data_IF_951791948358
#
_entry.id   IF_951791948358
#
_cell.length_a   1.000
_cell.length_b   1.000
_cell.length_c   1.000
_cell.angle_alpha   90.00
_cell.angle_beta   90.00
_cell.angle_gamma   90.00
#
_symmetry.space_group_name_H-M   'P 1'
#
loop_
_entity.id
_entity.type
_entity.pdbx_description
1 polymer ?
#
# COMPACT_ATOMS: atom_id res chain seq x y z
N UNK A 1 -84.40 -29.13 -10.72
CA UNK A 1 -83.94 -27.84 -11.63
C UNK A 1 -82.43 -27.24 -11.64
N UNK A 2 -81.53 -28.11 -12.32
CA UNK A 2 -81.17 -28.17 -13.84
C UNK A 2 -82.10 -26.99 -14.75
N UNK A 3 -81.57 -26.21 -15.17
CA UNK A 3 -80.59 -26.29 -16.62
C UNK A 3 -79.30 -25.40 -17.09
N UNK A 4 -78.59 -26.65 -17.92
CA UNK A 4 -77.61 -25.49 -18.15
C UNK A 4 -77.75 -24.44 -18.89
N UNK A 5 -76.18 -23.49 -19.16
CA UNK A 5 -76.03 -22.43 -19.84
C UNK A 5 -75.22 -23.31 -21.00
N UNK A 6 -74.70 -22.69 -22.04
CA UNK A 6 -74.51 -23.48 -22.88
C UNK A 6 -73.10 -23.22 -23.80
N UNK A 7 -72.69 -24.44 -24.20
CA UNK A 7 -71.43 -24.37 -25.20
C UNK A 7 -71.64 -24.11 -26.52
N UNK A 8 -70.84 -23.32 -26.97
CA UNK A 8 -70.22 -23.63 -28.55
C UNK A 8 -68.67 -22.74 -28.46
N UNK A 9 -67.49 -22.94 -28.90
CA UNK A 9 -67.47 -23.56 -30.11
C UNK A 9 -66.30 -22.67 -31.55
N UNK A 10 -64.84 -22.34 -31.03
CA UNK A 10 -64.54 -23.01 -31.96
C UNK A 10 -63.09 -22.99 -32.02
N UNK A 11 -62.25 -24.27 -32.88
CA UNK A 11 -61.24 -24.59 -32.42
C UNK A 11 -60.18 -24.76 -33.78
N UNK A 12 -59.45 -24.95 -34.38
CA UNK A 12 -57.99 -25.03 -33.53
C UNK A 12 -56.75 -24.98 -34.33
N UNK A 13 -55.44 -24.77 -33.55
CA UNK A 13 -53.98 -24.98 -34.36
C UNK A 13 -53.29 -24.38 -35.52
N UNK A 14 -51.99 -24.28 -35.63
CA UNK A 14 -51.22 -25.64 -35.26
C UNK A 14 -49.66 -24.52 -34.16
N UNK A 15 -48.75 -25.10 -33.83
CA UNK A 15 -47.85 -25.38 -33.19
C UNK A 15 -46.49 -24.53 -33.96
N UNK A 16 -45.66 -23.94 -33.24
CA UNK A 16 -44.01 -23.96 -33.64
C UNK A 16 -43.47 -23.94 -32.13
N UNK A 17 -42.14 -24.80 -31.97
CA UNK A 17 -40.99 -24.39 -30.83
C UNK A 17 -40.43 -23.42 -31.41
N UNK A 18 -39.46 -23.34 -30.38
CA UNK A 18 -39.06 -22.68 -28.96
C UNK A 18 -37.39 -21.86 -29.02
N UNK A 19 -38.11 -20.77 -28.11
CA UNK A 19 -37.11 -19.62 -27.68
C UNK A 19 -37.38 -19.35 -26.01
N UNK A 20 -35.98 -19.81 -25.20
CA UNK A 20 -34.52 -19.42 -25.26
C UNK A 20 -34.32 -18.30 -24.51
N UNK A 21 -33.74 -18.15 -23.62
CA UNK A 21 -33.24 -16.89 -22.76
C UNK A 21 -34.28 -16.51 -21.70
N UNK A 22 -34.02 -17.14 -20.40
CA UNK A 22 -33.95 -16.23 -19.31
C UNK A 22 -32.65 -16.56 -18.45
N UNK A 23 -31.55 -16.03 -18.54
CA UNK A 23 -30.55 -15.81 -17.97
C UNK A 23 -30.53 -13.96 -17.68
N UNK A 24 -30.85 -13.04 -17.12
CA UNK A 24 -30.27 -11.84 -16.89
C UNK A 24 -28.94 -11.92 -16.65
N UNK A 25 -28.46 -10.92 -16.52
CA UNK A 25 -27.01 -10.51 -16.15
C UNK A 25 -27.15 -10.59 -14.40
N UNK A 26 -26.59 -11.17 -13.63
CA UNK A 26 -26.34 -11.01 -12.37
C UNK A 26 -25.73 -9.86 -11.90
N UNK A 27 -25.66 -9.19 -11.23
CA UNK A 27 -24.95 -8.11 -10.60
C UNK A 27 -23.84 -8.32 -10.19
N UNK A 28 -22.39 -8.09 -11.16
CA UNK A 28 -21.06 -8.25 -10.52
C UNK A 28 -20.90 -8.16 -9.03
N UNK A 29 -20.80 -9.23 -8.49
CA UNK A 29 -20.75 -9.39 -7.10
C UNK A 29 -18.97 -9.14 -6.79
N UNK A 30 -19.29 -8.19 -5.79
CA UNK A 30 -17.92 -6.84 -5.66
C UNK A 30 -17.03 -8.32 -4.94
N UNK A 31 -16.34 -9.00 -5.81
CA UNK A 31 -15.40 -10.31 -5.21
C UNK A 31 -14.31 -9.75 -4.49
N UNK A 32 -13.93 -10.01 -3.57
CA UNK A 32 -12.65 -10.27 -2.44
C UNK A 32 -11.39 -9.76 -3.48
N UNK A 33 -10.47 -9.23 -2.83
CA UNK A 33 -9.27 -9.05 -3.73
C UNK A 33 -8.81 -10.05 -3.91
N UNK A 34 -8.63 -10.99 -2.88
CA UNK A 34 -7.67 -12.43 -2.90
C UNK A 34 -8.90 -13.47 -3.60
N UNK A 35 -9.85 -13.08 -4.23
CA UNK A 35 -11.00 -14.02 -5.02
C UNK A 35 -10.46 -13.84 -6.40
N UNK A 36 -10.56 -12.09 -7.07
CA UNK A 36 -9.06 -11.97 -8.47
C UNK A 36 -8.17 -12.43 -8.45
N UNK A 37 -7.27 -12.50 -7.34
CA UNK A 37 -6.27 -12.70 -7.73
C UNK A 37 -6.20 -14.40 -7.94
N UNK A 38 -6.90 -14.94 -7.89
CA UNK A 38 -6.90 -16.51 -7.77
C UNK A 38 -7.82 -17.17 -9.32
N UNK A 39 -8.65 -15.81 -9.65
CA UNK A 39 -8.87 -15.97 -10.70
C UNK A 39 -7.93 -15.50 -11.92
N UNK A 40 -7.35 -14.46 -11.92
CA UNK A 40 -6.48 -13.89 -12.87
C UNK A 40 -5.05 -15.02 -13.10
N UNK A 41 -4.91 -15.33 -11.71
CA UNK A 41 -3.80 -16.90 -11.98
C UNK A 41 -4.34 -17.87 -13.31
N UNK A 42 -5.65 -18.08 -13.07
CA UNK A 42 -6.22 -19.34 -14.01
C UNK A 42 -6.58 -18.87 -14.78
N UNK A 43 -6.54 -17.46 -15.18
CA UNK A 43 -6.48 -16.40 -16.62
C UNK A 43 -5.06 -16.96 -17.47
N UNK A 44 -4.31 -16.72 -16.79
CA UNK A 44 -3.03 -16.93 -17.22
C UNK A 44 -2.75 -18.46 -17.52
N UNK A 45 -2.87 -19.34 -16.72
CA UNK A 45 -2.64 -20.68 -16.53
C UNK A 45 -3.64 -21.27 -18.13
N UNK A 46 -4.91 -20.63 -18.34
CA UNK A 46 -5.69 -21.21 -19.64
C UNK A 46 -4.64 -20.64 -20.90
N UNK A 47 -4.13 -19.19 -21.19
CA UNK A 47 -3.36 -18.67 -21.91
C UNK A 47 -4.63 -17.69 -22.25
N UNK A 48 -5.59 -17.33 -21.72
CA UNK A 48 -6.43 -16.39 -21.98
C UNK A 48 -6.42 -15.13 -21.51
N UNK A 49 -5.09 -14.38 -20.58
CA UNK A 49 -5.02 -13.12 -20.80
C UNK A 49 -4.96 -12.16 -21.79
N UNK A 50 -4.76 -12.16 -22.72
CA UNK A 50 -4.73 -11.46 -24.02
C UNK A 50 -6.02 -10.98 -24.36
N UNK A 51 -7.01 -11.81 -24.19
CA UNK A 51 -8.64 -12.15 -24.23
C UNK A 51 -9.12 -11.08 -22.84
N UNK A 52 -8.95 -11.24 -22.44
CA UNK A 52 -9.11 -10.59 -20.65
C UNK A 52 -8.52 -9.42 -20.74
N UNK A 53 -7.52 -8.93 -20.96
CA UNK A 53 -6.72 -7.88 -21.15
C UNK A 53 -7.67 -6.72 -22.62
N UNK A 54 -7.87 -7.20 -23.64
CA UNK A 54 -8.83 -6.79 -24.02
C UNK A 54 -10.10 -6.26 -23.69
N UNK A 55 -10.79 -7.37 -23.06
CA UNK A 55 -12.25 -6.61 -22.44
C UNK A 55 -12.17 -5.82 -21.57
N UNK A 56 -10.92 -5.74 -20.88
CA UNK A 56 -10.65 -4.71 -19.96
C UNK A 56 -10.45 -3.16 -20.33
N UNK A 57 -9.99 -3.32 -21.53
CA UNK A 57 -9.66 -2.01 -22.41
C UNK A 57 -10.41 -1.29 -22.89
N UNK A 58 -11.75 -2.17 -23.14
CA UNK A 58 -13.19 -2.38 -23.76
C UNK A 58 -14.16 -1.58 -22.48
N UNK A 59 -14.01 -2.34 -21.24
CA UNK A 59 -14.35 -1.37 -20.37
C UNK A 59 -14.06 0.15 -19.87
N UNK A 60 -12.81 0.33 -20.00
CA UNK A 60 -12.03 1.46 -19.69
C UNK A 60 -12.72 2.52 -20.51
N UNK A 61 -12.83 2.36 -22.12
CA UNK A 61 -13.63 3.10 -23.23
C UNK A 61 -15.04 3.23 -22.55
N UNK A 62 -15.85 2.42 -22.20
CA UNK A 62 -16.95 2.64 -22.09
C UNK A 62 -17.49 3.27 -20.79
N UNK A 63 -16.34 3.61 -19.75
CA UNK A 63 -16.21 4.32 -18.93
C UNK A 63 -16.12 5.79 -18.91
N UNK A 64 -15.16 5.82 -20.31
CA UNK A 64 -14.66 7.44 -20.54
C UNK A 64 -15.44 7.94 -21.21
N UNK A 65 -17.09 6.91 -21.84
CA UNK A 65 -17.94 7.66 -22.54
C UNK A 65 -18.70 8.43 -22.12
N UNK A 66 -19.21 7.67 -20.43
CA UNK A 66 -20.14 8.61 -20.02
C UNK A 66 -20.02 8.67 -18.19
N UNK A 67 -19.84 9.77 -17.89
CA UNK A 67 -19.71 10.17 -16.08
C UNK A 67 -20.61 9.13 -15.68
N UNK A 68 -21.96 8.45 -15.72
CA UNK A 68 -22.50 7.64 -15.17
C UNK A 68 -21.64 6.25 -15.63
N UNK A 69 -21.15 5.75 -16.27
CA UNK A 69 -20.44 4.77 -16.36
C UNK A 69 -19.21 4.21 -15.82
N UNK A 70 -18.36 5.67 -15.60
CA UNK A 70 -17.70 5.98 -15.06
C UNK A 70 -17.79 5.39 -13.46
N UNK A 71 -18.73 6.32 -12.77
CA UNK A 71 -19.22 5.92 -11.07
C UNK A 71 -19.74 4.54 -10.60
N UNK A 72 -20.01 3.92 -11.97
CA UNK A 72 -20.05 2.02 -11.68
C UNK A 72 -18.57 1.32 -12.00
N UNK A 73 -17.88 1.54 -12.62
CA UNK A 73 -16.36 0.99 -13.43
C UNK A 73 -15.66 1.47 -12.45
N UNK A 74 -15.26 2.64 -12.35
CA UNK A 74 -14.06 3.11 -11.69
C UNK A 74 -13.65 1.98 -10.55
N UNK A 75 -14.53 1.62 -9.75
CA UNK A 75 -14.03 1.19 -8.55
C UNK A 75 -13.88 -0.31 -8.98
N UNK A 76 -14.31 -0.81 -10.25
CA UNK A 76 -14.06 -2.46 -10.64
C UNK A 76 -12.50 -1.97 -11.13
N UNK A 77 -12.55 -1.17 -12.17
CA UNK A 77 -11.34 -1.01 -12.86
C UNK A 77 -9.68 -0.59 -11.85
N UNK A 78 -10.23 -0.04 -10.77
CA UNK A 78 -8.93 -0.05 -9.94
C UNK A 78 -8.78 -1.13 -9.39
N UNK A 79 -9.41 -1.88 -8.72
CA UNK A 79 -9.23 -3.65 -7.93
C UNK A 79 -8.45 -4.38 -9.33
N UNK A 80 -9.27 -4.27 -10.33
CA UNK A 80 -8.44 -4.65 -11.73
C UNK A 80 -6.89 -4.14 -11.72
N UNK A 81 -6.47 -3.14 -11.55
CA UNK A 81 -5.25 -2.21 -11.82
C UNK A 81 -4.46 -3.15 -10.75
N UNK A 82 -5.22 -2.94 -9.36
CA UNK A 82 -4.26 -3.54 -8.45
C UNK A 82 -3.96 -4.53 -8.29
N UNK A 83 -4.93 -5.89 -9.05
CA UNK A 83 -4.88 -7.26 -9.30
C UNK A 83 -3.63 -7.45 -10.26
N UNK A 84 -3.86 -6.86 -11.41
CA UNK A 84 -2.86 -6.88 -12.50
C UNK A 84 -1.01 -6.29 -12.18
N UNK A 85 -0.94 -5.38 -11.42
CA UNK A 85 0.22 -4.82 -10.88
C UNK A 85 0.74 -5.91 -10.07
N UNK A 86 0.12 -7.02 -9.61
CA UNK A 86 0.76 -7.81 -8.56
C UNK A 86 1.05 -9.24 -9.48
N UNK A 87 0.32 -9.45 -11.06
CA UNK A 87 0.88 -10.71 -11.49
C UNK A 87 2.48 -10.86 -11.67
N UNK A 88 2.64 -12.19 -11.37
CA UNK A 88 4.60 -12.31 -11.09
C UNK A 88 4.44 -12.54 -12.69
N UNK A 89 5.44 -11.52 -13.42
CA UNK A 89 6.22 -11.29 -14.48
C UNK A 89 6.88 -12.50 -15.39
N UNK A 90 7.36 -13.52 -14.58
CA UNK A 90 8.00 -14.60 -14.72
C UNK A 90 6.92 -15.55 -15.54
N UNK A 91 5.53 -15.41 -15.51
CA UNK A 91 4.52 -16.28 -15.87
C UNK A 91 3.99 -16.08 -16.97
N UNK A 92 4.44 -15.17 -17.75
CA UNK A 92 3.98 -14.27 -18.89
C UNK A 92 5.18 -14.20 -19.81
N UNK A 93 4.85 -14.39 -21.11
CA UNK A 93 5.25 -14.49 -22.38
C UNK A 93 5.81 -12.91 -22.27
N UNK A 94 6.49 -12.20 -23.59
CA UNK A 94 6.94 -11.53 -24.02
C UNK A 94 5.85 -10.46 -24.52
N UNK A 95 4.94 -11.08 -25.26
CA UNK A 95 3.57 -10.00 -26.19
C UNK A 95 2.79 -10.21 -24.80
N UNK A 96 2.57 -11.07 -23.97
CA UNK A 96 1.95 -11.02 -23.37
C UNK A 96 2.66 -9.69 -21.54
N UNK A 97 3.47 -9.31 -21.62
CA UNK A 97 3.86 -8.61 -20.43
C UNK A 97 3.42 -7.26 -21.22
N UNK A 98 3.51 -6.94 -22.83
CA UNK A 98 3.59 -5.74 -23.34
C UNK A 98 2.10 -5.27 -23.21
N UNK A 99 1.49 -6.33 -23.50
CA UNK A 99 0.11 -6.01 -23.35
C UNK A 99 -0.73 -5.59 -21.94
N UNK A 100 -0.33 -6.18 -21.05
CA UNK A 100 -0.23 -6.01 -19.64
C UNK A 100 0.47 -4.53 -19.15
N UNK A 101 1.44 -4.11 -19.38
CA UNK A 101 2.08 -2.64 -19.56
C UNK A 101 1.13 -1.94 -20.24
N UNK A 102 1.04 -2.20 -21.26
CA UNK A 102 -0.20 -1.42 -22.57
C UNK A 102 -1.73 -1.14 -21.58
N UNK A 103 -1.85 -2.33 -20.52
CA UNK A 103 -3.29 -1.88 -20.55
C UNK A 103 -3.30 -1.37 -18.98
N UNK A 104 -2.13 -1.67 -18.01
CA UNK A 104 -2.06 -0.87 -16.89
C UNK A 104 -1.68 0.90 -16.94
N UNK A 105 -1.03 0.84 -17.60
CA UNK A 105 -0.95 2.05 -18.82
C UNK A 105 -2.50 2.95 -19.03
N UNK A 106 -3.22 2.26 -19.26
CA UNK A 106 -4.49 2.70 -19.82
C UNK A 106 -5.32 3.12 -18.37
N UNK A 107 -5.10 2.26 -17.84
CA UNK A 107 -6.19 1.81 -16.84
C UNK A 107 -5.61 3.54 -15.73
N UNK A 108 -4.16 3.49 -15.71
CA UNK A 108 -3.55 4.61 -15.04
C UNK A 108 -4.19 6.07 -15.37
N UNK A 109 -4.30 5.94 -16.70
CA UNK A 109 -4.75 7.21 -17.21
C UNK A 109 -5.96 7.50 -17.33
N UNK A 110 -7.10 6.78 -17.29
CA UNK A 110 -8.34 6.47 -16.96
C UNK A 110 -8.81 6.89 -15.14
N UNK A 111 -8.07 6.44 -14.68
CA UNK A 111 -8.44 6.30 -13.31
C UNK A 111 -7.73 7.42 -12.31
N UNK A 112 -6.88 7.96 -12.67
CA UNK A 112 -5.36 9.34 -12.56
C UNK A 112 -4.47 8.03 -12.19
N UNK A 113 -3.41 8.61 -11.51
CA UNK A 113 -2.12 7.41 -10.77
C UNK A 113 -2.84 7.54 -9.78
N UNK A 114 -2.49 5.89 -9.08
CA UNK A 114 -2.72 5.75 -8.03
C UNK A 114 -1.28 6.40 -7.14
N UNK A 115 -1.99 8.07 -6.58
CA UNK A 115 -0.72 8.46 -6.06
C UNK A 115 -0.09 7.51 -4.96
N UNK A 116 1.26 7.17 -4.35
CA UNK A 116 1.18 6.30 -3.48
C UNK A 116 1.13 6.96 -2.05
N UNK A 117 0.31 6.04 -0.95
CA UNK A 117 0.39 6.79 -0.14
C UNK A 117 1.21 8.50 0.11
N UNK A 118 1.03 9.44 0.28
CA UNK A 118 2.16 10.34 0.76
C UNK A 118 3.10 10.45 1.46
N UNK A 119 3.95 10.15 0.94
CA UNK A 119 5.58 9.05 1.20
C UNK A 119 5.67 10.02 3.24
N UNK A 120 5.13 9.16 3.66
CA UNK A 120 5.07 9.60 5.00
C UNK A 120 6.04 10.74 5.85
N UNK A 121 5.33 11.78 5.68
CA UNK A 121 6.52 13.16 6.35
C UNK A 121 6.39 13.08 7.72
N UNK A 122 7.43 13.56 8.23
CA UNK A 122 7.74 13.24 9.80
C UNK A 122 7.46 14.30 9.97
N UNK A 123 6.58 14.22 10.76
CA UNK A 123 5.15 15.08 11.45
C UNK A 123 6.27 16.51 12.13
N UNK A 124 5.67 17.72 11.99
CA UNK A 124 6.16 18.96 12.31
C UNK A 124 7.82 19.35 11.64
N UNK A 125 7.57 19.62 9.71
CA UNK A 125 8.27 20.00 8.63
C UNK A 125 9.53 19.20 8.65
N UNK A 126 9.19 17.47 8.66
CA UNK A 126 10.17 16.87 8.47
C UNK A 126 11.71 16.94 9.52
N UNK A 127 12.77 15.85 9.12
CA UNK A 127 13.76 15.97 10.50
C UNK A 127 15.04 17.23 10.53
N UNK A 128 14.81 17.88 9.59
CA UNK A 128 15.02 18.98 9.95
C UNK A 128 14.74 19.89 10.98
N UNK A 129 13.59 20.33 11.06
CA UNK A 129 12.92 21.10 11.71
C UNK A 129 12.92 20.40 13.55
N UNK A 130 13.42 19.13 13.44
CA UNK A 130 13.34 18.72 14.68
C UNK A 130 14.70 18.87 15.36
N UNK A 131 15.42 18.79 14.26
CA UNK A 131 17.38 19.23 14.44
C UNK A 131 17.09 20.92 15.36
N UNK A 132 16.40 21.53 14.11
CA UNK A 132 16.20 23.12 14.85
C UNK A 132 15.96 23.41 16.24
N UNK A 133 14.78 22.35 16.53
CA UNK A 133 14.11 22.67 17.84
C UNK A 133 15.20 21.35 18.72
N UNK A 134 16.13 21.21 18.59
CA UNK A 134 17.20 20.67 19.47
C UNK A 134 17.15 19.41 19.33
N UNK A 135 16.47 18.61 18.55
CA UNK A 135 17.25 17.05 18.26
C UNK A 135 18.54 16.91 17.87
N UNK A 136 18.75 15.75 17.80
CA UNK A 136 20.11 14.95 16.96
C UNK A 136 20.00 14.07 16.57
N UNK A 137 19.29 14.00 15.84
CA UNK A 137 19.28 12.04 14.73
C UNK A 137 19.58 12.80 13.73
N UNK A 138 19.57 13.53 12.91
CA UNK A 138 20.72 13.81 11.55
C UNK A 138 21.56 13.71 11.77
N UNK A 139 22.19 14.68 13.04
CA UNK A 139 23.85 14.98 13.37
C UNK A 139 24.30 13.47 13.50
N UNK A 140 23.88 12.75 14.34
CA UNK A 140 24.30 11.88 15.08
C UNK A 140 24.13 10.28 14.21
N UNK A 141 23.29 10.11 13.85
CA UNK A 141 22.29 8.95 13.27
C UNK A 141 22.40 8.54 11.63
N UNK A 142 22.92 9.78 11.01
CA UNK A 142 22.46 10.16 9.58
C UNK A 142 24.12 9.94 8.63
N UNK A 143 23.81 8.76 7.70
CA UNK A 143 24.73 9.16 7.09
C UNK A 143 26.38 9.05 7.21
N UNK A 144 26.14 8.02 8.34
CA UNK A 144 27.99 7.43 9.21
C UNK A 144 28.72 6.49 8.54
N UNK A 145 29.64 6.37 7.91
CA UNK A 145 30.28 6.01 7.96
C UNK A 145 30.68 4.47 9.07
N UNK A 146 30.24 3.34 8.47
CA UNK A 146 31.44 1.91 9.31
C UNK A 146 32.58 2.65 10.23
N UNK A 147 33.79 3.14 9.44
CA UNK A 147 34.94 3.56 10.05
C UNK A 147 34.16 4.64 11.04
N UNK A 148 33.66 5.72 11.16
CA UNK A 148 32.98 6.41 12.03
C UNK A 148 32.77 5.79 13.35
N UNK A 149 31.76 4.74 12.89
CA UNK A 149 30.99 4.28 14.08
C UNK A 149 31.54 2.94 14.76
N UNK A 150 32.85 2.65 14.23
CA UNK A 150 33.64 2.13 15.28
C UNK A 150 34.95 2.98 15.94
N UNK A 151 35.00 4.09 15.54
CA UNK A 151 35.79 4.77 16.26
C UNK A 151 34.85 5.58 17.48
N UNK A 152 33.26 5.99 16.92
CA UNK A 152 32.32 6.48 17.53
C UNK A 152 32.28 5.07 19.14
N UNK A 153 32.28 4.20 19.41
CA UNK A 153 32.11 3.11 19.69
C UNK A 153 33.02 3.12 20.57
N UNK A 154 34.67 3.25 20.02
CA UNK A 154 35.89 2.99 20.66
C UNK A 154 36.16 4.20 21.67
N UNK A 155 35.86 4.99 21.29
CA UNK A 155 35.92 5.91 21.93
C UNK A 155 34.90 7.50 22.79
N UNK A 156 33.56 7.19 22.40
CA UNK A 156 32.37 7.04 23.41
C UNK A 156 32.21 5.91 24.72
N UNK A 157 31.62 6.36 25.49
CA UNK A 157 31.52 4.89 26.37
C UNK A 157 29.91 4.20 26.29
N UNK A 158 29.50 4.08 25.23
CA UNK A 158 28.36 3.18 24.47
C UNK A 158 28.61 2.06 23.77
N UNK A 159 27.47 1.03 23.88
CA UNK A 159 27.11 -0.53 24.04
C UNK A 159 27.42 -0.30 22.35
N UNK A 160 26.90 0.44 21.31
CA UNK A 160 26.51 0.43 19.84
C UNK A 160 26.54 1.76 19.27
N UNK A 161 27.03 1.86 18.12
CA UNK A 161 27.08 3.14 17.38
C UNK A 161 26.28 2.58 15.72
N UNK A 162 24.98 3.77 16.10
CA UNK A 162 24.14 3.02 14.52
C UNK A 162 24.00 4.15 13.33
N UNK A 163 23.35 4.26 12.54
CA UNK A 163 23.41 4.72 11.60
C UNK A 163 22.44 4.54 10.00
N UNK A 164 21.28 4.96 10.19
CA UNK A 164 20.87 5.02 8.44
C UNK A 164 21.36 5.41 7.46
N UNK A 165 21.27 4.90 6.36
CA UNK A 165 21.93 5.18 4.99
C UNK A 165 21.96 6.48 4.60
N UNK A 166 21.01 6.87 4.73
CA UNK A 166 21.15 8.59 4.00
C UNK A 166 19.82 9.03 4.82
N UNK A 167 19.94 10.69 4.73
CA UNK A 167 18.69 11.62 5.18
C UNK A 167 17.38 11.03 4.42
N UNK A 168 17.15 10.37 3.52
CA UNK A 168 15.73 10.09 2.66
C UNK A 168 15.34 9.21 3.77
N UNK A 169 16.10 7.80 3.87
CA UNK A 169 15.50 6.14 4.54
C UNK A 169 15.32 6.43 5.74
N UNK A 170 16.20 7.72 6.47
CA UNK A 170 15.72 7.81 7.73
C UNK A 170 14.36 8.37 8.00
N UNK A 171 14.33 9.68 6.78
CA UNK A 171 12.81 10.24 7.02
C UNK A 171 11.45 8.93 7.03
N UNK A 172 11.97 8.36 5.76
CA UNK A 172 10.64 7.22 5.21
C UNK A 172 10.67 6.56 6.78
N UNK A 173 11.76 5.78 7.50
CA UNK A 173 11.15 4.81 8.49
C UNK A 173 11.02 5.40 10.13
N UNK A 174 11.73 6.55 9.98
CA UNK A 174 10.98 7.60 11.31
C UNK A 174 9.01 7.82 11.01
N UNK A 175 9.20 8.06 9.35
CA UNK A 175 7.47 8.69 9.45
C UNK A 175 6.51 6.99 9.86
N UNK A 176 7.28 6.14 9.46
CA UNK A 176 6.57 4.54 9.19
C UNK A 176 6.36 4.77 10.58
N UNK A 177 7.83 4.95 11.66
CA UNK A 177 7.56 4.64 13.27
C UNK A 177 6.42 5.50 14.05
N UNK A 178 6.52 6.46 13.20
CA UNK A 178 5.60 7.54 14.26
C UNK A 178 3.80 7.23 14.03
N UNK A 179 3.30 6.46 12.16
CA UNK A 179 2.40 6.61 11.95
C UNK A 179 2.09 5.00 12.38
N UNK A 180 2.97 4.45 12.84
CA UNK A 180 2.83 2.97 13.30
C UNK A 180 2.02 3.06 15.11
N UNK A 181 2.46 4.25 15.62
CA UNK A 181 2.36 4.44 17.28
C UNK A 181 1.47 6.04 17.18
N UNK A 182 0.94 6.14 15.97
CA UNK A 182 0.00 7.16 16.08
C UNK A 182 -1.18 7.39 17.54
N UNK A 183 -1.64 6.21 17.73
CA UNK A 183 -3.12 6.36 19.08
C UNK A 183 -1.68 6.48 20.45
N UNK A 184 -0.74 5.69 20.39
CA UNK A 184 -0.28 5.97 21.29
C UNK A 184 0.71 7.20 21.98
N UNK A 185 1.24 7.72 20.60
CA UNK A 185 1.44 9.17 20.64
C UNK A 185 0.52 10.60 21.18
N UNK A 186 -0.40 9.86 20.69
CA UNK A 186 -1.89 10.96 20.83
C UNK A 186 -2.29 10.81 22.48
N UNK A 187 -2.56 9.48 23.08
CA UNK A 187 -2.44 9.26 24.46
C UNK A 187 -1.61 9.69 25.19
N UNK A 188 -0.15 9.70 24.93
CA UNK A 188 1.07 10.23 25.39
C UNK A 188 1.02 12.30 25.39
N UNK A 189 0.33 12.48 24.82
CA UNK A 189 0.42 14.29 24.39
C UNK A 189 -0.74 14.62 25.36
N UNK A 190 -1.73 13.58 25.52
CA UNK A 190 -3.27 13.96 26.57
C UNK A 190 -2.86 13.58 27.89
N UNK A 191 -1.25 13.41 28.45
CA UNK A 191 -0.76 13.19 29.63
C UNK A 191 -0.74 11.83 30.14
N UNK A 192 -0.48 10.61 29.50
CA UNK A 192 -0.21 9.71 29.66
C UNK A 192 1.44 9.41 30.35
N UNK A 193 1.96 8.82 31.09
CA UNK A 193 3.37 8.26 31.24
C UNK A 193 4.02 10.27 31.44
N UNK A 194 5.75 10.06 30.72
CA UNK A 194 6.68 10.84 31.42
C UNK A 194 6.54 11.74 30.26
N UNK A 195 7.79 13.03 30.89
CA UNK A 195 8.05 14.03 29.79
C UNK A 195 8.67 12.98 28.53
N UNK A 196 8.65 12.20 28.45
CA UNK A 196 9.55 11.29 27.06
C UNK A 196 8.56 10.29 26.60
N UNK A 197 8.73 9.78 25.76
CA UNK A 197 8.00 8.71 25.00
C UNK A 197 9.37 7.63 24.00
N UNK A 198 9.19 6.63 23.98
CA UNK A 198 10.29 5.50 23.38
C UNK A 198 9.51 4.75 22.58
N UNK A 199 9.47 4.65 21.05
CA UNK A 199 9.07 4.14 20.74
C UNK A 199 9.64 3.10 19.54
N UNK A 200 9.27 2.24 19.12
CA UNK A 200 10.17 1.37 18.36
C UNK A 200 9.33 0.53 17.04
N UNK A 201 10.39 0.34 16.04
CA UNK A 201 9.28 -0.03 14.77
C UNK A 201 10.47 -1.83 14.51
N UNK A 202 9.82 -2.49 13.48
CA UNK A 202 10.55 -3.21 12.84
C UNK A 202 10.60 -3.64 11.54
N UNK A 203 11.25 -3.43 10.78
CA UNK A 203 11.03 -3.69 9.02
C UNK A 203 11.51 -4.76 8.55
N UNK A 204 11.00 -4.93 7.68
CA UNK A 204 11.15 -6.17 6.51
C UNK A 204 12.52 -6.00 5.57
N UNK A 205 12.96 -4.33 5.57
CA UNK A 205 13.64 -3.54 5.20
C UNK A 205 15.22 -3.30 6.09
N UNK A 206 16.34 -3.64 5.58
CA UNK A 206 17.69 -2.87 6.06
C UNK A 206 17.27 -1.92 6.91
N UNK A 207 16.90 -1.12 7.77
CA UNK A 207 17.11 0.25 8.48
C UNK A 207 18.61 1.00 8.52
N UNK A 208 19.57 0.55 7.79
CA UNK A 208 21.22 1.11 8.45
C UNK A 208 21.89 -0.02 8.81
N UNK A 209 22.67 0.77 9.67
CA UNK A 209 24.05 -0.16 9.97
C UNK A 209 24.45 0.00 11.22
N UNK A 210 24.82 -1.22 12.06
CA UNK A 210 25.16 -0.88 13.48
C UNK A 210 26.41 -1.56 13.73
N UNK A 211 27.22 -1.02 14.58
CA UNK A 211 28.24 -1.93 15.23
C UNK A 211 28.52 -1.77 16.95
N UNK A 212 28.66 -2.88 17.04
CA UNK A 212 28.74 -3.38 18.77
C UNK A 212 29.74 -3.23 19.10
N UNK A 213 29.85 -2.57 20.54
CA UNK A 213 31.60 -2.39 21.18
C UNK A 213 31.83 -4.12 21.44
N UNK A 214 33.29 -4.34 20.57
CA UNK A 214 34.22 -5.09 20.43
C UNK A 214 34.36 -5.71 19.06
N UNK A 215 33.25 -5.21 18.17
CA UNK A 215 33.07 -6.31 17.10
C UNK A 215 34.15 -5.03 16.08
N UNK A 216 33.81 -5.36 15.03
CA UNK A 216 35.61 -5.04 13.96
C UNK A 216 34.76 -4.38 12.78
N UNK A 217 33.57 -4.82 12.61
CA UNK A 217 32.20 -4.53 11.27
C UNK A 217 31.18 -4.29 11.54
N UNK A 218 30.63 -3.53 10.79
CA UNK A 218 29.41 -3.42 11.13
C UNK A 218 28.14 -4.06 10.06
N UNK A 219 27.14 -4.47 11.16
CA UNK A 219 25.86 -4.95 10.79
C UNK A 219 24.78 -4.19 10.17
N UNK A 220 24.08 -4.70 8.97
CA UNK A 220 22.68 -4.78 8.75
C UNK A 220 21.83 -4.81 10.53
N UNK A 221 20.90 -3.37 10.33
CA UNK A 221 19.78 -3.93 11.08
C UNK A 221 18.56 -3.00 10.68
N UNK A 222 17.07 -3.83 11.41
CA UNK A 222 15.89 -3.92 10.81
C UNK A 222 15.15 -3.28 11.54
N UNK A 223 15.80 -2.63 12.64
CA UNK A 223 14.57 -1.97 13.66
C UNK A 223 15.18 -0.50 13.72
N UNK A 224 14.14 0.56 14.32
CA UNK A 224 14.24 1.91 13.97
C UNK A 224 13.75 1.95 15.91
N UNK A 225 14.73 2.70 16.87
CA UNK A 225 13.71 3.41 17.94
C UNK A 225 13.86 4.80 17.87
N UNK A 226 12.84 5.73 18.40
CA UNK A 226 12.79 7.04 18.32
C UNK A 226 12.39 7.31 19.58
N UNK A 227 13.06 8.18 20.46
CA UNK A 227 13.03 9.12 21.23
C UNK A 227 12.32 10.41 21.01
N UNK A 228 10.83 10.84 21.91
CA UNK A 228 10.33 11.75 21.90
C UNK A 228 10.43 12.41 23.33
N UNK A 229 10.20 13.65 23.22
CA UNK A 229 10.13 14.83 23.88
C UNK A 229 8.92 15.78 23.98
N UNK A 230 7.66 15.77 24.82
CA UNK A 230 7.01 16.47 25.09
C UNK A 230 7.22 18.45 24.49
N UNK A 231 6.95 19.06 23.93
CA UNK A 231 7.89 20.52 23.55
C UNK A 231 6.76 21.40 22.69
N UNK A 232 6.61 22.77 23.10
CA UNK A 232 5.87 23.81 22.43
C UNK A 232 6.78 23.99 21.13
N UNK A 233 8.04 23.68 21.07
CA UNK A 233 9.07 24.21 19.48
C UNK A 233 8.21 23.93 18.57
N UNK A 234 7.61 23.22 18.35
CA UNK A 234 6.80 22.58 16.68
C UNK A 234 5.61 22.37 17.07
N UNK A 235 4.48 22.75 16.43
CA UNK A 235 2.98 22.65 16.30
C UNK A 235 2.29 21.58 16.64
N UNK A 236 3.34 20.48 16.83
CA UNK A 236 2.53 19.03 16.61
C UNK A 236 2.80 18.68 18.19
N UNK A 237 3.31 19.37 19.38
CA UNK A 237 3.07 19.27 21.02
C UNK A 237 4.41 18.02 21.19
N UNK A 238 5.35 17.60 20.41
CA UNK A 238 6.49 16.80 20.47
C UNK A 238 7.73 17.67 19.57
N UNK A 239 8.83 17.21 19.72
CA UNK A 239 9.86 16.75 18.99
C UNK A 239 11.03 15.81 19.71
N UNK A 240 11.34 15.12 17.98
CA UNK A 240 12.25 14.13 17.65
C UNK A 240 13.59 14.66 18.76
N UNK A 241 13.78 14.14 19.73
CA UNK A 241 15.10 13.88 20.49
C UNK A 241 16.22 13.53 19.54
N UNK A 242 16.11 12.32 19.08
CA UNK A 242 16.76 11.15 18.46
C UNK A 242 16.12 10.35 17.68
N UNK A 243 16.83 9.65 17.03
CA UNK A 243 15.89 7.74 16.68
C UNK A 243 17.68 7.49 15.84
N UNK A 244 17.43 6.04 15.38
CA UNK A 244 18.48 5.64 15.85
C UNK A 244 18.24 3.97 14.45
N UNK A 245 19.10 3.67 14.01
CA UNK A 245 18.55 2.01 13.80
C UNK A 245 19.20 1.25 14.92
N UNK A 246 18.49 -0.01 15.04
CA UNK A 246 18.83 -0.77 16.27
C UNK A 246 18.69 -2.11 15.81
N UNK A 247 19.52 -2.81 16.77
CA UNK A 247 19.23 -4.16 16.58
C UNK A 247 18.16 -5.03 17.50
N UNK A 248 17.37 -5.40 17.39
CA UNK A 248 16.03 -6.06 17.82
C UNK A 248 16.25 -6.24 19.27
#
# INVERSE_FOLDING_TARGET
>A
MDVAGPTAFNAPLPARHPCGIDAGPEPLQLAAAGDLQRELEGIVERGELAGFLGRTGDAIDLAAQSPVFAETLDPLLGRLREALAQLPAQALDAVEREMLDGTLARLDAHLGPVEPPPAAEVPGGGLQAHEDAGGHLIERHVGKSEQSLLERVRSENISAASSFRDLPEAEHFVAETLGEHGDRIDAWLDGAGGNRLVVDARFDASTGISVARGESEAVDVFSVRLVLERSERLDIGYRIVTGYPSAP
#
